data_IF_570532502410
#
_entry.id   IF_570532502410
#
_cell.length_a   1.000
_cell.length_b   1.000
_cell.length_c   1.000
_cell.angle_alpha   90.00
_cell.angle_beta   90.00
_cell.angle_gamma   90.00
#
_symmetry.space_group_name_H-M   'P 1'
#
loop_
_entity.id
_entity.type
_entity.pdbx_description
1 polymer ?
#
# COMPACT_ATOMS: atom_id res chain seq x y z
N UNK A 1 14.24 43.20 -7.73
CA UNK A 1 12.72 43.65 -7.15
C UNK A 1 12.70 42.92 -5.11
N UNK A 2 12.69 43.40 -4.26
CA UNK A 2 12.63 42.57 -3.15
C UNK A 2 10.99 42.03 -3.09
N UNK A 3 10.63 41.23 -2.44
CA UNK A 3 9.46 40.49 -2.75
C UNK A 3 8.28 41.34 -1.72
N UNK A 4 8.59 42.10 -0.70
CA UNK A 4 7.70 42.61 0.16
C UNK A 4 7.69 44.28 -0.85
N UNK A 5 8.12 44.92 -1.93
CA UNK A 5 8.00 46.02 -2.50
C UNK A 5 7.33 45.95 -3.43
N UNK A 6 6.89 44.73 -4.46
CA UNK A 6 5.93 44.92 -5.34
C UNK A 6 4.30 44.69 -4.63
N UNK A 7 4.06 44.49 -3.48
CA UNK A 7 2.58 44.44 -3.03
C UNK A 7 2.37 45.77 -2.58
N UNK A 8 3.51 47.00 -2.68
CA UNK A 8 3.17 48.46 -2.57
C UNK A 8 3.21 49.23 -3.70
N UNK A 9 3.53 48.20 -4.56
CA UNK A 9 3.80 48.70 -6.19
C UNK A 9 2.51 49.43 -6.92
N UNK A 10 3.45 50.25 -7.82
CA UNK A 10 2.09 51.65 -8.61
C UNK A 10 1.15 50.62 -9.34
N UNK A 11 0.18 50.98 -9.81
CA UNK A 11 -0.73 49.78 -10.33
C UNK A 11 -0.09 49.83 -12.05
N UNK A 12 0.54 50.51 -12.61
CA UNK A 12 1.17 50.45 -13.89
C UNK A 12 2.16 49.53 -13.86
N UNK A 13 2.49 49.11 -12.34
CA UNK A 13 3.78 48.26 -12.19
C UNK A 13 3.09 46.89 -12.18
N UNK A 14 1.86 46.65 -11.10
CA UNK A 14 1.28 45.74 -11.22
C UNK A 14 0.19 45.18 -12.37
N UNK A 15 0.38 45.86 -13.17
CA UNK A 15 -0.36 45.48 -14.72
C UNK A 15 0.33 45.04 -15.48
N UNK A 16 1.73 45.60 -15.69
CA UNK A 16 3.22 45.15 -16.78
C UNK A 16 3.07 43.57 -17.01
N UNK A 17 2.77 43.04 -17.82
CA UNK A 17 2.82 41.77 -18.13
C UNK A 17 3.96 41.03 -18.57
N UNK A 18 5.06 41.83 -18.30
CA UNK A 18 6.79 41.20 -18.25
C UNK A 18 7.33 40.81 -17.23
N UNK A 19 7.12 42.16 -16.16
CA UNK A 19 6.87 42.37 -14.85
C UNK A 19 6.37 41.06 -14.01
N UNK A 20 5.14 40.80 -14.55
CA UNK A 20 4.56 40.01 -13.73
C UNK A 20 5.03 38.39 -14.21
N UNK A 21 5.34 37.80 -15.84
CA UNK A 21 5.95 36.91 -15.81
C UNK A 21 7.59 36.89 -15.03
N UNK A 22 8.10 37.83 -14.58
CA UNK A 22 9.63 38.18 -13.83
C UNK A 22 8.83 37.54 -12.47
N UNK A 23 8.32 37.84 -12.27
CA UNK A 23 7.84 37.79 -10.49
C UNK A 23 7.11 35.96 -10.54
N UNK A 24 6.29 35.36 -11.81
CA UNK A 24 6.11 34.51 -11.37
C UNK A 24 7.52 33.41 -11.74
N UNK A 25 8.55 33.33 -12.19
CA UNK A 25 9.50 32.87 -12.13
C UNK A 25 10.17 33.14 -10.86
N UNK A 26 10.32 34.04 -9.88
CA UNK A 26 11.35 34.52 -8.58
C UNK A 26 10.56 34.07 -7.58
N UNK A 27 9.36 34.72 -7.14
CA UNK A 27 8.36 34.64 -6.32
C UNK A 27 7.14 34.97 -6.75
N UNK A 28 6.92 33.60 -6.94
CA UNK A 28 5.36 33.23 -7.40
C UNK A 28 4.39 33.44 -6.75
N UNK A 29 4.35 33.49 -5.65
CA UNK A 29 3.14 33.62 -4.38
C UNK A 29 2.83 35.00 -4.31
N UNK A 30 3.75 36.17 -4.83
CA UNK A 30 3.21 37.06 -5.00
C UNK A 30 2.25 37.69 -6.37
N UNK A 31 1.64 36.53 -7.10
CA UNK A 31 0.69 36.54 -8.23
C UNK A 31 -0.73 36.91 -7.50
N UNK A 32 -0.56 37.03 -6.53
CA UNK A 32 -1.82 37.47 -5.53
C UNK A 32 -2.12 38.81 -5.64
N UNK A 33 -1.28 39.71 -5.85
CA UNK A 33 -1.27 41.16 -5.85
C UNK A 33 -1.22 41.84 -7.29
N UNK A 34 -1.25 40.89 -8.37
CA UNK A 34 -1.68 41.10 -10.03
C UNK A 34 -2.76 42.07 -9.95
N UNK A 35 -2.65 42.95 -10.96
CA UNK A 35 -3.57 43.72 -11.23
C UNK A 35 -5.04 42.62 -11.95
N UNK A 36 -5.61 42.72 -11.95
CA UNK A 36 -7.42 41.68 -12.33
C UNK A 36 -6.79 41.30 -13.95
N UNK A 37 -6.43 42.65 -14.27
CA UNK A 37 -6.23 42.85 -15.75
C UNK A 37 -5.24 41.65 -16.88
N UNK A 38 -4.60 41.29 -15.66
CA UNK A 38 -3.08 40.28 -15.75
C UNK A 38 -4.17 39.09 -16.16
N UNK A 39 -5.13 38.65 -14.68
CA UNK A 39 -5.89 37.70 -14.45
C UNK A 39 -6.45 36.57 -16.12
N UNK A 40 -6.28 38.06 -16.86
CA UNK A 40 -7.00 37.38 -18.22
C UNK A 40 -6.06 36.89 -19.02
N UNK A 41 -4.83 36.59 -19.05
CA UNK A 41 -3.79 36.53 -19.62
C UNK A 41 -3.69 34.95 -19.44
N UNK A 42 -3.86 34.08 -20.48
CA UNK A 42 -3.53 32.26 -20.73
C UNK A 42 -1.98 31.85 -20.05
N UNK A 43 -1.20 32.57 -20.59
CA UNK A 43 -0.22 32.57 -20.35
C UNK A 43 0.43 32.98 -18.46
N UNK A 44 -0.29 33.84 -17.72
CA UNK A 44 0.00 34.00 -16.66
C UNK A 44 -0.78 32.98 -15.98
N UNK A 45 -1.84 32.76 -16.05
CA UNK A 45 -2.99 31.97 -15.63
C UNK A 45 -2.07 30.73 -16.07
N UNK A 46 -1.60 29.90 -16.42
CA UNK A 46 -0.81 28.77 -16.70
C UNK A 46 -0.01 29.28 -15.93
N UNK A 47 1.22 29.79 -16.08
CA UNK A 47 2.37 29.62 -14.46
C UNK A 47 1.38 29.94 -13.18
N UNK A 48 0.49 30.88 -12.97
CA UNK A 48 0.40 30.57 -11.80
C UNK A 48 -0.27 28.81 -11.54
N UNK A 49 -0.80 28.00 -12.51
CA UNK A 49 -1.60 27.10 -12.31
C UNK A 49 -0.61 25.86 -11.84
N UNK A 50 0.67 26.25 -12.80
CA UNK A 50 1.91 25.27 -12.76
C UNK A 50 2.62 25.63 -11.32
N UNK A 51 2.70 26.70 -10.65
CA UNK A 51 2.76 27.13 -9.23
C UNK A 51 2.13 26.34 -8.23
N UNK A 52 0.48 27.23 -8.44
CA UNK A 52 -0.27 26.61 -7.32
C UNK A 52 -1.79 26.37 -8.00
N UNK A 53 -1.52 24.94 -8.28
CA UNK A 53 -3.06 24.38 -9.05
C UNK A 53 -4.11 24.43 -8.56
N UNK A 54 -4.25 25.03 -7.08
CA UNK A 54 -5.95 24.85 -6.59
C UNK A 54 -6.28 25.84 -6.95
N UNK A 55 -5.64 27.06 -7.67
CA UNK A 55 -5.84 28.38 -8.34
C UNK A 55 -6.93 27.58 -9.26
N UNK A 56 -6.92 26.40 -9.85
CA UNK A 56 -8.12 26.20 -10.60
C UNK A 56 -9.46 26.93 -10.38
N UNK A 57 -9.55 26.27 -8.96
CA UNK A 57 -11.06 27.10 -8.29
C UNK A 57 -11.06 27.94 -8.60
N UNK A 58 -10.47 29.29 -9.03
CA UNK A 58 -10.35 30.78 -9.20
C UNK A 58 -10.56 31.20 -10.62
N UNK A 59 -10.39 30.57 -11.51
CA UNK A 59 -10.06 30.74 -12.61
C UNK A 59 -11.40 30.82 -13.12
N UNK A 60 -11.34 31.98 -14.32
CA UNK A 60 -12.45 32.30 -15.02
C UNK A 60 -12.86 31.52 -15.95
N UNK A 61 -14.18 31.64 -15.55
CA UNK A 61 -15.23 30.29 -16.14
C UNK A 61 -14.41 29.95 -17.92
N UNK A 62 -13.97 30.51 -18.71
CA UNK A 62 -13.69 30.20 -20.10
C UNK A 62 -12.28 29.47 -20.15
N UNK A 63 -11.55 29.43 -19.03
CA UNK A 63 -10.35 28.98 -19.17
C UNK A 63 -10.59 27.76 -18.03
N UNK A 64 -11.79 27.48 -17.05
CA UNK A 64 -12.11 25.99 -16.34
C UNK A 64 -12.64 25.13 -18.13
N UNK A 65 -13.25 25.14 -19.20
CA UNK A 65 -13.63 24.62 -20.03
C UNK A 65 -12.19 24.08 -21.28
N UNK A 66 -11.16 24.92 -20.48
CA UNK A 66 -9.62 23.99 -21.66
C UNK A 66 -8.56 23.46 -20.69
N UNK A 67 -8.74 22.22 -21.72
CA UNK A 67 -8.20 20.71 -21.30
C UNK A 67 -7.00 21.28 -20.85
N UNK A 68 -6.10 21.67 -21.42
CA UNK A 68 -5.00 22.15 -20.68
C UNK A 68 -4.48 22.85 -19.65
N UNK A 69 -5.23 23.21 -18.78
CA UNK A 69 -5.58 23.97 -17.70
C UNK A 69 -5.58 22.69 -16.41
N UNK A 70 -6.73 22.23 -17.05
CA UNK A 70 -7.06 20.60 -16.34
C UNK A 70 -6.47 19.93 -16.20
N UNK A 71 -5.53 19.57 -17.03
CA UNK A 71 -4.51 18.48 -17.42
C UNK A 71 -3.58 19.05 -16.60
N UNK A 72 -2.77 20.29 -16.31
CA UNK A 72 -1.94 21.09 -15.71
C UNK A 72 -1.93 21.18 -14.13
N UNK A 73 -3.34 21.58 -14.14
CA UNK A 73 -3.90 21.51 -12.20
C UNK A 73 -3.92 20.05 -11.75
N UNK A 74 -4.14 19.26 -12.28
CA UNK A 74 -4.19 18.00 -12.12
C UNK A 74 -2.71 17.14 -11.65
N UNK A 75 -1.57 17.41 -12.75
CA UNK A 75 -0.71 16.75 -12.76
C UNK A 75 0.44 17.81 -11.85
N UNK A 76 0.11 18.47 -11.54
CA UNK A 76 0.55 19.57 -10.87
C UNK A 76 0.27 19.85 -8.69
N UNK A 77 -1.24 18.82 -8.50
CA UNK A 77 -1.88 19.05 -8.01
C UNK A 77 -1.34 18.40 -6.64
N UNK A 78 -0.20 17.60 -6.34
CA UNK A 78 0.53 17.48 -5.30
C UNK A 78 -0.32 16.63 -3.76
N UNK A 79 -1.38 15.71 -4.37
CA UNK A 79 -2.16 15.00 -3.91
C UNK A 79 -3.38 16.29 -3.13
N UNK A 80 -4.02 17.01 -3.84
CA UNK A 80 -4.64 18.27 -3.62
C UNK A 80 -5.80 17.81 -5.21
N UNK A 81 -5.35 16.91 -5.59
CA UNK A 81 -5.99 16.76 -7.30
C UNK A 81 -7.59 16.80 -6.50
N UNK A 82 -8.40 16.54 -5.72
CA UNK A 82 -10.23 15.79 -5.45
C UNK A 82 -10.17 17.52 -5.55
N UNK A 83 -9.87 18.52 -4.88
CA UNK A 83 -10.49 19.85 -5.10
C UNK A 83 -10.45 20.39 -6.41
N UNK A 84 -9.62 20.01 -7.29
CA UNK A 84 -9.42 20.12 -8.81
C UNK A 84 -10.76 19.15 -9.52
N UNK A 85 -10.88 18.23 -8.97
CA UNK A 85 -11.76 17.22 -9.91
C UNK A 85 -13.22 17.94 -9.63
N UNK A 86 -13.11 18.13 -8.11
CA UNK A 86 -14.75 18.85 -7.70
C UNK A 86 -15.35 20.43 -9.04
N UNK A 87 -14.08 20.87 -9.04
CA UNK A 87 -14.41 21.95 -10.07
C UNK A 87 -14.66 21.87 -11.86
N UNK A 88 -14.39 20.56 -11.73
CA UNK A 88 -14.05 20.52 -13.55
C UNK A 88 -15.38 20.54 -14.03
N UNK A 89 -15.53 21.01 -15.43
CA UNK A 89 -17.02 21.20 -16.22
C UNK A 89 -17.57 19.17 -16.08
N UNK A 90 -18.33 19.18 -15.58
CA UNK A 90 -18.79 17.76 -16.08
C UNK A 90 -18.62 17.22 -17.56
N UNK A 91 -18.95 18.21 -18.02
CA UNK A 91 -18.96 17.90 -20.24
C UNK A 91 -17.55 17.24 -20.29
N UNK A 92 -16.13 17.54 -19.40
CA UNK A 92 -15.38 17.27 -19.61
C UNK A 92 -14.67 15.91 -19.05
N UNK A 93 -15.41 15.07 -18.07
CA UNK A 93 -15.14 14.58 -17.24
C UNK A 93 -14.74 13.12 -18.36
N UNK A 94 -15.91 13.03 -19.51
CA UNK A 94 -15.46 12.29 -20.61
C UNK A 94 -14.87 12.53 -21.57
N UNK A 95 -13.85 13.43 -21.23
CA UNK A 95 -12.40 13.35 -22.26
C UNK A 95 -11.13 13.25 -22.05
N UNK A 96 -10.52 11.75 -22.97
CA UNK A 96 -9.14 11.38 -22.50
C UNK A 96 -8.42 11.79 -21.68
N UNK A 97 -7.90 13.33 -22.02
CA UNK A 97 -6.82 13.80 -21.61
C UNK A 97 -7.25 14.29 -19.95
N UNK A 98 -8.18 14.50 -19.77
CA UNK A 98 -8.92 14.87 -18.33
C UNK A 98 -8.72 13.70 -17.58
N UNK A 99 -9.66 12.62 -18.15
CA UNK A 99 -9.45 11.36 -17.21
C UNK A 99 -7.95 10.43 -17.17
N UNK A 100 -7.22 10.42 -18.07
CA UNK A 100 -5.75 10.37 -17.81
C UNK A 100 -5.13 11.12 -16.84
N UNK A 101 -4.79 12.67 -17.12
CA UNK A 101 -5.00 13.24 -15.96
C UNK A 101 -5.44 12.94 -14.35
N UNK A 102 -6.99 12.47 -14.48
CA UNK A 102 -7.28 12.30 -12.49
C UNK A 102 -7.07 11.26 -12.73
N UNK A 103 -6.51 10.09 -13.31
CA UNK A 103 -6.07 8.69 -12.81
C UNK A 103 -4.77 8.83 -12.76
N UNK A 104 -3.41 9.93 -13.01
CA UNK A 104 -2.15 9.90 -12.36
C UNK A 104 -2.13 11.11 -11.19
N UNK A 105 -2.83 11.61 -11.15
CA UNK A 105 -3.35 12.20 -9.81
C UNK A 105 -3.72 11.25 -8.68
N UNK A 106 -4.64 10.08 -8.82
CA UNK A 106 -5.20 9.08 -8.40
C UNK A 106 -6.57 9.48 -8.25
N UNK A 107 -7.37 10.11 -8.81
CA UNK A 107 -8.66 10.49 -8.53
C UNK A 107 -9.85 9.53 -9.02
N UNK A 108 -9.93 8.55 -8.50
CA UNK A 108 -10.58 7.19 -9.55
C UNK A 108 -12.34 7.69 -8.84
N UNK A 109 -12.88 7.95 -7.84
CA UNK A 109 -14.26 8.51 -7.55
C UNK A 109 -14.92 9.20 -8.41
N UNK A 110 -14.15 10.39 -9.21
CA UNK A 110 -14.98 11.22 -10.10
C UNK A 110 -15.18 10.61 -11.50
N UNK A 111 -14.29 9.51 -11.73
CA UNK A 111 -14.81 8.69 -12.98
C UNK A 111 -15.89 8.11 -13.33
N UNK A 112 -16.37 7.99 -14.51
CA UNK A 112 -17.10 7.02 -14.79
C UNK A 112 -16.92 6.03 -15.43
N UNK A 113 -17.03 4.98 -14.48
CA UNK A 113 -15.72 3.56 -14.20
C UNK A 113 -16.24 2.52 -15.67
N UNK A 114 -17.97 2.50 -15.96
CA UNK A 114 -18.33 1.97 -17.20
C UNK A 114 -17.62 2.56 -18.36
N UNK A 115 -16.74 3.69 -18.87
CA UNK A 115 -16.44 3.98 -19.82
C UNK A 115 -15.22 3.94 -19.81
N UNK A 116 -14.36 3.07 -18.80
CA UNK A 116 -12.82 2.93 -18.79
C UNK A 116 -12.38 2.25 -19.59
N UNK A 117 -11.56 2.30 -19.84
CA UNK A 117 -10.79 1.05 -21.33
C UNK A 117 -9.94 0.39 -19.80
N UNK A 118 -9.57 -1.12 -20.37
CA UNK A 118 -9.33 -1.84 -19.46
C UNK A 118 -7.71 -1.40 -19.42
N UNK A 119 -6.93 -0.64 -20.48
CA UNK A 119 -5.71 -0.07 -19.91
C UNK A 119 -5.94 1.23 -19.06
N UNK A 120 -6.59 1.76 -18.83
CA UNK A 120 -6.58 2.71 -17.75
C UNK A 120 -7.01 2.39 -16.59
N UNK A 121 -7.84 1.40 -16.12
CA UNK A 121 -8.12 0.61 -15.35
C UNK A 121 -7.16 0.05 -14.50
N UNK A 122 -5.72 -0.78 -15.22
CA UNK A 122 -4.84 -1.37 -15.09
C UNK A 122 -3.72 0.17 -14.64
N UNK A 123 -3.69 1.14 -15.50
CA UNK A 123 -2.79 2.31 -14.52
C UNK A 123 -3.04 3.01 -13.52
N UNK A 124 -4.79 2.77 -12.77
CA UNK A 124 -5.55 3.19 -11.50
C UNK A 124 -5.03 1.91 -10.86
N UNK A 125 -5.03 0.64 -10.75
CA UNK A 125 -4.67 -0.30 -10.13
C UNK A 125 -3.09 -0.44 -9.90
N UNK A 126 -2.67 0.08 -11.17
CA UNK A 126 -0.82 0.45 -10.50
C UNK A 126 -0.46 1.26 -9.78
N UNK A 127 -1.40 2.53 -9.88
CA UNK A 127 -1.34 3.55 -8.54
C UNK A 127 -1.70 3.49 -7.47
N UNK A 128 -2.91 2.93 -6.98
CA UNK A 128 -3.10 2.03 -5.68
C UNK A 128 -3.70 0.81 -5.91
N UNK A 129 -3.70 -0.32 -5.61
CA UNK A 129 -4.10 -1.51 -5.72
C UNK A 129 -5.66 -1.33 -5.64
N UNK A 130 -6.04 -0.46 -3.70
CA UNK A 130 -6.95 -0.70 -2.95
C UNK A 130 -8.38 -0.46 -4.49
N UNK A 131 -8.00 0.56 -5.70
CA UNK A 131 -9.03 1.18 -6.40
C UNK A 131 -9.79 -0.05 -7.11
N UNK A 132 -9.18 -1.17 -7.32
CA UNK A 132 -9.95 -2.38 -7.47
C UNK A 132 -11.53 -2.52 -7.23
N UNK A 133 -11.65 -2.18 -6.23
CA UNK A 133 -13.17 -2.11 -5.32
C UNK A 133 -13.71 -1.08 -6.46
N UNK A 134 -13.62 -0.26 -7.20
CA UNK A 134 -14.18 0.73 -8.20
C UNK A 134 -14.95 0.19 -9.16
N UNK A 135 -14.05 -0.87 -9.67
CA UNK A 135 -14.15 -1.65 -10.88
C UNK A 135 -14.47 -2.92 -10.92
N UNK A 136 -16.27 -3.10 -10.30
CA UNK A 136 -16.86 -4.57 -10.22
C UNK A 136 -16.68 -5.69 -11.96
N UNK A 137 -16.81 -4.94 -12.90
CA UNK A 137 -16.65 -5.70 -14.24
C UNK A 137 -15.43 -6.53 -14.38
N UNK A 138 -14.36 -5.57 -13.58
CA UNK A 138 -13.14 -6.72 -13.94
C UNK A 138 -12.57 -7.55 -13.20
N UNK A 139 -13.29 -8.11 -11.73
CA UNK A 139 -13.47 -9.05 -11.01
C UNK A 139 -13.41 -10.07 -11.04
N UNK A 140 -13.60 -10.50 -12.77
CA UNK A 140 -12.97 -12.13 -13.50
C UNK A 140 -11.64 -11.62 -14.52
N UNK A 141 -11.11 -10.73 -14.53
CA UNK A 141 -9.62 -10.01 -15.20
C UNK A 141 -8.48 -10.76 -13.88
N UNK A 142 -8.10 -11.59 -14.20
CA UNK A 142 -7.18 -12.46 -13.13
C UNK A 142 -5.77 -11.75 -13.37
N UNK A 143 -5.18 -11.06 -14.72
CA UNK A 143 -4.12 -10.08 -14.08
C UNK A 143 -4.51 -8.93 -13.67
N UNK A 144 -5.48 -7.91 -13.53
CA UNK A 144 -5.78 -7.03 -12.68
C UNK A 144 -5.96 -6.78 -11.67
N UNK A 145 -6.01 -8.01 -11.19
CA UNK A 145 -6.22 -8.81 -9.74
C UNK A 145 -5.27 -8.88 -9.31
N UNK A 146 -4.24 -9.47 -9.91
CA UNK A 146 -2.61 -10.18 -9.80
C UNK A 146 -1.85 -8.50 -9.65
N UNK A 147 -2.48 -7.80 -10.44
CA UNK A 147 -1.75 -6.50 -10.45
C UNK A 147 -2.10 -5.31 -9.02
N UNK A 148 -3.56 -5.40 -9.00
CA UNK A 148 -3.99 -4.60 -7.71
C UNK A 148 -2.97 -5.26 -6.45
N UNK A 149 -3.21 -6.66 -6.12
CA UNK A 149 -2.53 -7.31 -5.26
C UNK A 149 -1.24 -7.52 -4.98
N UNK A 150 -0.50 -7.37 -5.92
CA UNK A 150 0.89 -6.92 -6.36
C UNK A 150 1.46 -5.32 -5.46
N UNK A 151 0.25 -4.40 -5.62
CA UNK A 151 0.83 -3.06 -5.69
C UNK A 151 0.23 -3.27 -4.28
N UNK A 152 -0.90 -3.55 -3.65
CA UNK A 152 -1.10 -3.08 -2.44
C UNK A 152 -2.01 -4.72 -1.78
N UNK A 153 -1.58 -5.20 -1.00
CA UNK A 153 -1.99 -6.40 -0.49
C UNK A 153 -2.89 -6.48 0.21
N UNK A 154 -3.77 -5.32 0.76
CA UNK A 154 -4.26 -5.43 1.31
C UNK A 154 -5.87 -4.66 0.53
N UNK A 155 -5.88 -4.94 -1.14
CA UNK A 155 -6.54 -4.78 -2.26
C UNK A 155 -7.48 -6.05 -2.04
N UNK A 156 -7.23 -7.17 -1.42
CA UNK A 156 -7.62 -8.60 -1.03
C UNK A 156 -9.26 -8.27 -0.53
N UNK A 157 -9.05 -7.26 0.58
CA UNK A 157 -10.41 -6.77 1.25
C UNK A 157 -11.32 -6.27 0.33
N UNK A 158 -10.96 -5.88 -0.94
CA UNK A 158 -12.21 -5.33 -1.71
C UNK A 158 -12.57 -6.24 -2.86
N UNK A 159 -11.61 -7.58 -2.96
CA UNK A 159 -11.94 -8.42 -3.75
C UNK A 159 -12.92 -9.40 -3.59
N UNK A 160 -14.06 -9.87 -3.97
CA UNK A 160 -15.25 -10.71 -3.22
C UNK A 160 -14.41 -12.43 -2.88
N UNK A 161 -14.63 -12.74 -2.05
CA UNK A 161 -14.47 -14.03 -1.89
C UNK A 161 -14.18 -15.38 -2.99
N UNK A 162 -15.33 -14.96 -3.45
CA UNK A 162 -15.44 -16.17 -5.40
C UNK A 162 -14.30 -16.13 -6.07
N UNK A 163 -13.59 -14.63 -6.43
CA UNK A 163 -12.49 -14.36 -7.12
C UNK A 163 -11.10 -14.77 -6.29
N UNK A 164 -11.42 -14.52 -4.87
CA UNK A 164 -9.81 -15.32 -4.30
C UNK A 164 -9.72 -16.65 -4.59
N UNK A 165 -8.88 -16.88 -5.73
CA UNK A 165 -8.82 -18.43 -5.92
C UNK A 165 -7.31 -18.57 -4.91
N UNK A 166 -7.43 -19.94 -4.77
CA UNK A 166 -5.88 -20.81 -3.83
C UNK A 166 -4.91 -19.81 -4.61
N UNK A 167 -4.51 -20.20 -6.20
CA UNK A 167 -3.29 -19.72 -6.97
C UNK A 167 -3.15 -18.60 -6.77
N UNK A 168 -4.37 -17.35 -6.51
CA UNK A 168 -4.02 -15.90 -6.49
C UNK A 168 -3.07 -15.73 -4.90
N UNK A 169 -3.99 -16.43 -4.09
CA UNK A 169 -4.04 -16.45 -2.98
C UNK A 169 -2.06 -17.00 -2.03
N UNK A 170 -1.95 -18.10 -3.20
CA UNK A 170 -0.58 -18.25 -2.95
C UNK A 170 0.53 -17.40 -3.38
N UNK A 171 0.70 -16.89 -5.12
CA UNK A 171 1.73 -15.74 -5.55
C UNK A 171 1.29 -14.87 -4.48
N UNK A 172 0.50 -14.29 -3.61
CA UNK A 172 0.59 -13.24 -3.12
C UNK A 172 1.49 -13.17 -2.02
N UNK A 173 1.18 -14.53 -1.23
CA UNK A 173 2.26 -15.16 -0.14
C UNK A 173 3.24 -15.45 -0.16
N UNK A 174 3.57 -16.01 -1.55
CA UNK A 174 5.12 -15.49 -2.13
C UNK A 174 5.75 -14.12 -1.18
N UNK A 175 5.41 -12.95 -1.97
CA UNK A 175 5.24 -11.73 -1.94
C UNK A 175 5.43 -11.31 -0.79
N UNK A 176 4.09 -11.60 0.14
CA UNK A 176 3.75 -10.66 1.15
C UNK A 176 2.82 -11.72 1.91
N UNK A 177 3.90 -12.97 2.85
CA UNK A 177 3.44 -13.68 3.79
C UNK A 177 2.83 -13.37 4.51
N UNK A 178 2.82 -12.04 5.58
CA UNK A 178 1.84 -11.17 6.30
C UNK A 178 0.70 -11.12 6.18
N UNK A 179 0.16 -11.18 4.86
CA UNK A 179 -1.36 -11.61 4.70
C UNK A 179 -1.99 -12.64 4.89
N UNK A 180 -1.03 -13.82 5.70
CA UNK A 180 -1.85 -14.86 5.70
C UNK A 180 -3.29 -14.74 7.20
N UNK A 181 -3.01 -13.47 7.64
CA UNK A 181 -4.19 -13.11 8.77
C UNK A 181 -5.39 -13.16 8.20
N UNK A 182 -4.73 -12.20 6.77
CA UNK A 182 -6.29 -11.18 6.13
C UNK A 182 -7.23 -12.34 5.08
N UNK A 183 -6.54 -13.55 3.85
CA UNK A 183 -6.69 -14.42 3.19
C UNK A 183 -7.60 -14.78 4.07
N UNK A 184 -8.63 -15.29 3.40
CA UNK A 184 -9.74 -16.52 3.45
C UNK A 184 -9.59 -18.05 4.29
N UNK A 185 -10.57 -18.12 5.29
CA UNK A 185 -10.04 -19.25 6.18
C UNK A 185 -10.43 -20.33 5.93
N UNK A 186 -10.71 -20.72 5.19
CA UNK A 186 -10.54 -22.08 4.18
C UNK A 186 -9.82 -22.70 3.58
N UNK A 187 -8.37 -21.50 3.10
CA UNK A 187 -7.45 -21.72 2.82
C UNK A 187 -5.65 -21.45 3.81
N UNK A 188 -6.38 -20.78 4.76
CA UNK A 188 -5.51 -20.90 6.24
C UNK A 188 -4.87 -22.12 6.90
N UNK A 189 -5.70 -23.69 6.84
CA UNK A 189 -4.72 -24.52 7.20
C UNK A 189 -4.75 -25.90 5.97
N UNK A 190 -4.47 -25.01 4.98
CA UNK A 190 -3.88 -25.89 3.65
C UNK A 190 -2.60 -26.16 3.54
N UNK A 191 -1.95 -27.52 3.49
CA UNK A 191 -0.30 -27.58 3.69
C UNK A 191 0.62 -26.48 2.30
N UNK A 192 -0.17 -26.58 1.28
CA UNK A 192 0.33 -26.04 0.26
C UNK A 192 0.56 -24.17 1.24
N UNK A 193 -0.75 -23.79 1.06
CA UNK A 193 -0.22 -22.19 2.09
C UNK A 193 0.86 -22.14 2.71
N UNK A 194 0.49 -22.85 3.58
CA UNK A 194 1.47 -23.14 4.81
C UNK A 194 3.08 -23.15 4.46
N UNK A 195 2.98 -24.22 3.55
CA UNK A 195 4.42 -24.39 2.70
C UNK A 195 4.87 -23.01 2.16
N UNK A 196 3.87 -22.54 1.44
CA UNK A 196 4.16 -21.09 0.63
C UNK A 196 4.92 -20.33 1.45
N UNK A 197 4.06 -19.78 2.48
CA UNK A 197 4.48 -18.87 3.60
C UNK A 197 5.43 -18.99 4.18
N UNK A 198 5.95 -20.24 4.39
CA UNK A 198 7.19 -20.48 5.32
C UNK A 198 8.60 -20.64 3.88
N UNK A 199 8.06 -21.04 3.43
CA UNK A 199 9.47 -20.88 1.96
C UNK A 199 9.72 -19.76 1.24
N UNK A 200 8.70 -18.45 1.67
CA UNK A 200 8.62 -17.16 1.23
C UNK A 200 10.10 -16.69 1.74
N UNK A 201 10.88 -15.96 0.58
CA UNK A 201 12.29 -15.38 1.38
C UNK A 201 11.86 -14.04 2.43
N UNK A 202 10.60 -13.31 2.18
CA UNK A 202 10.09 -12.39 2.81
C UNK A 202 9.50 -12.49 4.31
N UNK A 203 9.39 -14.55 4.39
CA UNK A 203 8.92 -14.77 6.08
C UNK A 203 9.60 -14.14 6.90
N UNK A 204 8.62 -13.53 8.09
CA UNK A 204 9.18 -12.36 9.21
C UNK A 204 8.94 -13.30 10.36
N UNK A 205 9.56 -13.09 11.48
CA UNK A 205 9.30 -13.80 12.72
C UNK A 205 7.71 -13.42 13.46
N UNK A 206 6.99 -12.52 13.40
CA UNK A 206 5.78 -12.16 13.60
C UNK A 206 4.74 -12.88 12.49
N UNK A 207 5.17 -13.25 11.69
CA UNK A 207 4.10 -14.21 10.64
C UNK A 207 4.01 -15.93 11.88
N UNK A 208 4.99 -16.11 12.26
CA UNK A 208 4.34 -17.01 13.14
C UNK A 208 3.51 -17.22 13.52
N UNK A 209 2.75 -15.89 14.32
CA UNK A 209 1.73 -15.86 14.89
C UNK A 209 0.21 -16.03 14.34
N UNK A 210 0.39 -15.96 13.20
CA UNK A 210 -0.71 -16.13 12.05
C UNK A 210 -0.60 -17.51 11.40
N UNK A 211 0.20 -18.42 11.86
CA UNK A 211 0.18 -19.56 11.48
C UNK A 211 -0.61 -20.66 12.44
N UNK A 212 -1.06 -21.79 11.68
CA UNK A 212 -2.05 -22.68 12.72
C UNK A 212 -1.62 -23.17 13.67
N UNK A 213 -2.14 -22.90 15.43
CA UNK A 213 -2.11 -23.73 16.23
C UNK A 213 -1.73 -25.24 16.19
N UNK A 214 -1.24 -25.63 16.92
CA UNK A 214 -1.18 -27.71 16.56
C UNK A 214 -1.12 -27.90 15.47
N UNK A 215 -0.16 -27.64 14.60
CA UNK A 215 -0.16 -27.60 13.08
C UNK A 215 0.38 -29.31 13.33
N UNK A 216 0.44 -30.27 11.72
CA UNK A 216 1.11 -30.83 12.00
C UNK A 216 1.81 -31.19 10.29
N UNK A 217 3.10 -30.96 10.88
CA UNK A 217 3.41 -30.31 9.39
C UNK A 217 3.61 -31.68 8.18
N UNK A 218 3.23 -31.98 7.37
CA UNK A 218 4.08 -32.80 6.42
C UNK A 218 5.37 -33.27 6.05
N UNK A 219 5.72 -31.79 5.56
CA UNK A 219 7.24 -32.22 5.48
C UNK A 219 8.42 -31.48 6.20
N UNK A 220 9.00 -32.37 6.73
CA UNK A 220 10.42 -32.28 7.75
C UNK A 220 10.96 -31.07 7.35
N UNK A 221 11.29 -30.86 5.86
CA UNK A 221 12.51 -29.65 5.22
C UNK A 221 11.60 -28.26 5.76
N UNK A 222 9.87 -28.39 5.03
CA UNK A 222 9.83 -26.84 6.24
C UNK A 222 9.42 -27.41 7.35
N UNK A 223 9.41 -28.28 8.77
CA UNK A 223 9.46 -28.31 10.05
C UNK A 223 10.70 -27.59 9.88
N UNK A 224 11.92 -27.92 9.23
CA UNK A 224 13.33 -27.27 9.71
C UNK A 224 13.29 -25.96 9.14
N UNK A 225 13.04 -25.65 8.15
CA UNK A 225 12.97 -24.47 7.49
C UNK A 225 11.93 -23.29 8.32
N UNK A 226 11.26 -24.00 8.94
CA UNK A 226 10.18 -22.88 10.28
C UNK A 226 11.34 -22.88 11.69
N UNK A 227 11.97 -23.80 11.99
CA UNK A 227 12.44 -23.77 13.06
C UNK A 227 14.05 -22.66 13.07
N UNK A 228 14.36 -23.06 11.83
CA UNK A 228 15.45 -21.99 11.60
C UNK A 228 15.22 -20.60 11.23
N UNK A 229 13.75 -20.60 10.27
CA UNK A 229 13.69 -18.89 10.19
C UNK A 229 12.78 -17.71 10.98
N UNK A 230 12.47 -19.36 12.01
CA UNK A 230 11.75 -18.51 13.43
C UNK A 230 12.33 -17.99 14.32
N UNK A 231 12.19 -17.21 15.36
CA UNK A 231 12.55 -17.15 16.58
C UNK A 231 11.55 -18.67 17.46
N UNK A 232 12.24 -19.04 18.61
CA UNK A 232 12.17 -20.31 19.42
C UNK A 232 10.68 -20.43 19.80
N UNK A 233 9.39 -19.02 19.22
CA UNK A 233 8.16 -19.18 19.16
C UNK A 233 7.41 -20.66 17.92
N UNK A 234 8.28 -20.68 17.42
CA UNK A 234 7.76 -21.24 16.67
C UNK A 234 7.12 -22.91 16.84
N UNK A 235 8.10 -23.37 18.22
CA UNK A 235 7.65 -24.70 18.24
C UNK A 235 6.45 -24.48 19.03
N UNK A 236 6.20 -23.42 18.84
CA UNK A 236 4.47 -23.51 20.13
C UNK A 236 3.20 -24.14 18.85
N UNK A 237 3.88 -23.77 17.49
CA UNK A 237 2.81 -23.69 16.61
C UNK A 237 2.62 -25.36 15.73
N UNK A 238 3.76 -26.41 16.72
CA UNK A 238 3.57 -27.24 15.99
C UNK A 238 2.96 -28.18 16.79
N UNK A 239 2.14 -29.83 16.27
CA UNK A 239 1.70 -30.43 17.33
C UNK A 239 2.07 -31.44 17.66
N UNK A 240 1.73 -31.41 19.27
CA UNK A 240 2.48 -32.02 20.40
C UNK A 240 2.85 -33.35 19.77
N UNK A 241 2.27 -34.29 19.24
CA UNK A 241 2.70 -35.39 18.58
C UNK A 241 4.19 -35.47 17.83
N UNK A 242 4.13 -34.78 16.91
CA UNK A 242 4.95 -34.46 16.26
C UNK A 242 6.20 -33.70 16.75
N UNK A 243 5.92 -32.48 17.68
CA UNK A 243 6.98 -32.21 18.95
C UNK A 243 7.60 -33.55 19.46
N UNK A 244 7.16 -34.70 19.95
CA UNK A 244 8.04 -35.86 20.81
C UNK A 244 8.25 -36.74 19.61
N UNK A 245 8.30 -36.29 18.28
CA UNK A 245 9.03 -37.34 17.17
C UNK A 245 10.39 -36.46 16.65
N UNK A 246 10.60 -35.58 17.16
CA UNK A 246 11.64 -34.32 16.23
C UNK A 246 12.75 -35.12 17.32
N UNK A 247 13.75 -34.63 16.54
CA UNK A 247 15.10 -34.90 17.10
C UNK A 247 15.68 -34.15 17.95
N UNK A 248 16.07 -34.58 19.06
CA UNK A 248 16.34 -33.44 20.79
C UNK A 248 17.03 -32.35 20.20
N UNK A 249 17.87 -32.59 19.45
CA UNK A 249 18.87 -31.69 18.78
C UNK A 249 18.47 -30.08 18.76
N UNK A 250 17.07 -30.51 18.08
CA UNK A 250 16.09 -28.92 16.99
C UNK A 250 15.62 -28.33 18.31
N UNK A 251 15.00 -29.63 19.60
CA UNK A 251 14.14 -28.78 20.47
C UNK A 251 15.56 -27.86 21.77
N UNK A 252 16.40 -28.41 21.62
CA UNK A 252 17.66 -28.13 22.64
C UNK A 252 17.72 -26.69 21.64
N UNK A 253 18.04 -26.73 20.53
CA UNK A 253 18.53 -25.26 19.96
C UNK A 253 17.22 -24.43 19.98
N UNK A 254 16.21 -24.70 20.00
CA UNK A 254 15.05 -23.65 20.18
C UNK A 254 15.06 -23.44 21.53
N UNK A 255 15.25 -23.86 22.41
CA UNK A 255 15.64 -23.53 24.32
C UNK A 255 16.47 -23.31 24.05
N UNK A 256 17.71 -22.70 23.17
CA UNK A 256 19.11 -22.18 23.57
C UNK A 256 18.81 -20.96 23.35
N UNK A 257 17.81 -20.56 22.42
CA UNK A 257 17.46 -18.91 21.37
C UNK A 257 16.74 -18.71 22.93
N UNK A 258 15.28 -19.31 23.67
CA UNK A 258 14.73 -18.51 24.49
C UNK A 258 14.04 -19.80 25.20
N UNK A 259 14.60 -19.73 26.55
CA UNK A 259 14.67 -21.03 27.26
C UNK A 259 12.77 -20.80 27.83
N UNK A 260 12.30 -19.68 28.00
CA UNK A 260 11.02 -19.23 28.71
C UNK A 260 9.94 -20.20 27.73
N UNK A 261 10.52 -20.92 26.50
CA UNK A 261 9.32 -21.45 25.62
C UNK A 261 8.70 -22.90 26.55
N UNK A 262 10.02 -23.52 27.78
CA UNK A 262 10.13 -24.58 27.89
C UNK A 262 8.87 -25.69 28.61
N UNK A 263 7.87 -24.37 29.37
CA UNK A 263 6.37 -24.88 30.36
C UNK A 263 5.74 -25.12 28.92
N UNK A 264 5.48 -24.65 27.81
CA UNK A 264 4.52 -24.97 27.03
C UNK A 264 5.13 -26.38 26.13
N UNK A 265 6.32 -26.92 26.28
CA UNK A 265 6.56 -28.29 26.20
C UNK A 265 5.63 -29.36 26.15
N UNK A 266 5.76 -30.39 25.79
CA UNK A 266 4.83 -31.23 26.12
C UNK A 266 4.78 -31.97 27.14
N UNK A 267 4.36 -32.49 28.31
CA UNK A 267 4.61 -32.60 29.59
C UNK A 267 6.10 -33.90 29.58
N UNK A 268 6.16 -34.63 28.58
CA UNK A 268 6.58 -35.73 28.03
C UNK A 268 8.40 -35.01 27.95
N UNK A 269 8.71 -33.89 27.37
CA UNK A 269 9.70 -33.65 27.11
C UNK A 269 10.12 -32.78 28.16
N UNK A 270 9.19 -32.00 29.19
CA UNK A 270 9.08 -31.31 30.45
C UNK A 270 9.72 -31.98 31.35
N UNK A 271 9.86 -33.96 31.31
CA UNK A 271 10.25 -34.30 32.02
C UNK A 271 12.20 -34.70 31.93
N UNK A 272 12.32 -34.31 30.68
CA UNK A 272 13.81 -34.27 30.32
C UNK A 272 15.08 -33.65 30.99
N UNK A 273 15.64 -33.81 31.75
CA UNK A 273 16.23 -32.89 32.72
C UNK A 273 17.94 -32.37 31.79
N UNK A 274 17.69 -32.82 30.74
CA UNK A 274 18.81 -31.98 29.78
C UNK A 274 18.04 -31.32 29.27
N UNK A 275 17.03 -30.92 29.00
CA UNK A 275 15.81 -29.66 28.29
C UNK A 275 15.53 -29.13 28.93
N UNK A 276 15.47 -29.14 30.77
CA UNK A 276 15.51 -28.34 31.47
C UNK A 276 16.74 -27.77 32.06
N UNK A 277 17.46 -28.34 32.11
CA UNK A 277 19.11 -27.55 31.91
C UNK A 277 19.27 -26.68 31.44
N UNK A 278 18.81 -26.96 30.25
CA UNK A 278 18.95 -26.04 28.75
C UNK A 278 18.03 -24.80 28.67
N UNK A 279 17.04 -25.00 29.54
CA UNK A 279 16.05 -24.03 29.49
C UNK A 279 16.20 -22.78 30.67
N UNK A 280 16.86 -23.47 31.99
CA UNK A 280 16.77 -22.64 32.58
C UNK A 280 18.54 -21.99 32.63
N UNK A 281 19.25 -22.24 31.88
CA UNK A 281 20.36 -21.55 31.19
C UNK A 281 20.22 -20.44 30.03
N UNK A 282 18.98 -20.89 29.87
CA UNK A 282 18.87 -19.93 28.81
C UNK A 282 17.39 -18.75 28.79
N UNK A 283 17.11 -18.77 30.03
CA UNK A 283 16.32 -17.65 31.11
C UNK A 283 14.63 -18.36 31.19
N UNK A 284 14.39 -19.82 31.13
CA UNK A 284 13.51 -19.87 32.06
C UNK A 284 13.74 -20.12 33.38
N UNK A 285 12.80 -19.68 34.26
CA UNK A 285 12.90 -19.45 35.61
C UNK A 285 11.78 -20.53 36.16
N UNK A 286 12.13 -21.91 36.89
CA UNK A 286 11.05 -22.72 37.04
C UNK A 286 10.29 -22.34 38.54
N UNK A 287 8.66 -22.47 38.81
CA UNK A 287 8.31 -21.41 40.54
C UNK A 287 9.29 -22.01 41.04
N UNK A 288 9.10 -21.30 42.32
CA UNK A 288 9.97 -21.28 43.94
C UNK A 288 8.73 -22.58 44.17
N UNK A 289 9.54 -23.53 44.87
CA UNK A 289 8.53 -24.17 45.44
C UNK A 289 8.37 -24.34 47.18
#
# INVERSE_FOLDING_TARGET
MEPKSYEYASERVRSDKEMALRILELHPSLYVHFHSSLLSHRDIQMKIIQFNPTHYYCLPKGFKYDKEFIVNALNYSDGRGMIIAENIPVELHSNEDVINAMIGAGIVQYLDKSKLTRDQILQCVKADGTTIGFFDDYMEDVEILKCALKQTPFALEFIPKKYQTLDIILELLEIYPDILKHIPTEFKKLDCVIETVIRSPNFKAHTISHLPDNYTYSSEEILLTLLLKSNANAIMKISPTQLLTLPKSNIISCLRLNGKIFPDLPPQLQQDPHLLKTAIKHGYRPPRK
#
